data_IF_382219491197
#
_entry.id   IF_382219491197
#
_cell.length_a   1.000
_cell.length_b   1.000
_cell.length_c   1.000
_cell.angle_alpha   90.00
_cell.angle_beta   90.00
_cell.angle_gamma   90.00
#
_symmetry.space_group_name_H-M   'P 1'
#
loop_
_entity.id
_entity.type
_entity.pdbx_description
1 polymer ?
#
# COMPACT_ATOMS: atom_id res chain seq x y z
N UNK A 1 7.65 -17.12 5.42
CA UNK A 1 6.28 -17.18 5.13
C UNK A 1 5.57 -16.37 6.43
N UNK A 2 5.57 -16.69 7.47
CA UNK A 2 5.56 -15.88 8.97
C UNK A 2 5.58 -14.74 8.94
N UNK A 3 6.17 -13.69 7.98
CA UNK A 3 6.54 -12.47 7.87
C UNK A 3 5.76 -11.87 6.73
N UNK A 4 5.17 -12.57 5.87
CA UNK A 4 4.45 -12.35 4.60
C UNK A 4 3.15 -11.63 5.60
N UNK A 5 2.84 -12.60 5.86
CA UNK A 5 1.12 -12.20 6.17
C UNK A 5 0.72 -11.54 7.28
N UNK A 6 0.98 -10.68 8.34
CA UNK A 6 0.90 -9.69 8.98
C UNK A 6 1.22 -8.25 7.55
N UNK A 7 2.19 -8.54 6.75
CA UNK A 7 2.14 -7.54 5.22
C UNK A 7 0.83 -7.57 4.62
N UNK A 8 0.72 -8.48 4.30
CA UNK A 8 -0.30 -8.67 3.25
C UNK A 8 -2.05 -8.24 3.77
N UNK A 9 -2.50 -8.23 5.24
CA UNK A 9 -3.47 -8.22 5.50
C UNK A 9 -3.27 -6.53 6.09
N UNK A 10 -2.17 -6.21 6.22
CA UNK A 10 -2.26 -4.83 6.67
C UNK A 10 -2.06 -3.47 5.34
N UNK A 11 -1.41 -4.33 4.13
CA UNK A 11 -1.53 -3.85 2.75
C UNK A 11 -3.29 -3.60 2.42
N UNK A 12 -3.89 -4.92 2.34
CA UNK A 12 -5.18 -4.84 2.27
C UNK A 12 -6.31 -4.22 3.36
N UNK A 13 -6.38 -4.05 3.82
CA UNK A 13 -6.47 -3.82 4.55
C UNK A 13 -6.87 -2.54 4.72
N UNK A 14 -5.46 -1.55 4.71
CA UNK A 14 -6.15 -0.44 4.62
C UNK A 14 -5.93 -0.01 3.35
N UNK A 15 -5.69 -0.49 2.42
CA UNK A 15 -6.41 -0.11 0.82
C UNK A 15 -7.58 0.23 0.75
N UNK A 16 -8.29 -1.18 1.13
CA UNK A 16 -9.46 -1.30 0.84
C UNK A 16 -10.47 -0.42 2.25
N UNK A 17 -9.68 -0.22 3.35
CA UNK A 17 -10.48 0.67 4.22
C UNK A 17 -10.26 2.59 3.77
N UNK A 18 -9.50 2.85 3.40
CA UNK A 18 -8.55 4.29 2.68
C UNK A 18 -9.74 4.18 0.99
N UNK A 19 -9.72 3.28 0.61
CA UNK A 19 -10.81 3.39 -1.30
C UNK A 19 -12.52 3.42 -0.78
N UNK A 20 -12.27 2.09 0.14
CA UNK A 20 -14.20 2.18 1.33
C UNK A 20 -14.55 3.64 1.41
N UNK A 21 -13.89 4.33 2.28
CA UNK A 21 -14.20 5.57 3.02
C UNK A 21 -14.25 6.62 1.76
N UNK A 22 -13.09 6.64 0.88
CA UNK A 22 -13.24 7.88 -0.30
C UNK A 22 -14.53 7.49 -1.45
N UNK A 23 -15.35 6.03 -1.36
CA UNK A 23 -15.89 5.85 -1.78
C UNK A 23 -17.40 6.24 -1.08
N UNK A 24 -17.25 5.97 -0.31
CA UNK A 24 -18.44 6.33 1.21
C UNK A 24 -18.91 7.94 1.02
N UNK A 25 -17.49 8.75 0.74
CA UNK A 25 -17.58 10.06 1.00
C UNK A 25 -17.77 10.64 -0.65
N UNK A 26 -17.97 9.44 -1.52
CA UNK A 26 -18.02 10.34 -2.84
C UNK A 26 -16.83 11.46 -3.60
N UNK A 27 -15.62 10.51 -3.06
CA UNK A 27 -14.48 11.46 -3.37
C UNK A 27 -14.13 10.74 -4.58
N UNK A 28 -13.77 12.04 -5.59
CA UNK A 28 -13.20 11.96 -6.85
C UNK A 28 -12.10 10.64 -7.34
N UNK A 29 -12.45 9.97 -8.28
CA UNK A 29 -11.30 8.78 -8.52
C UNK A 29 -9.89 8.59 -8.36
N UNK A 30 -10.01 9.82 -9.18
CA UNK A 30 -8.52 10.67 -9.57
C UNK A 30 -7.71 11.21 -8.02
N UNK A 31 -8.24 10.90 -6.76
CA UNK A 31 -7.98 11.40 -5.69
C UNK A 31 -7.93 9.82 -4.96
N UNK A 32 -9.15 9.11 -4.89
CA UNK A 32 -9.23 7.75 -4.37
C UNK A 32 -8.33 6.76 -4.65
N UNK A 33 -7.76 6.90 -5.76
CA UNK A 33 -6.96 5.62 -6.32
C UNK A 33 -5.52 5.78 -5.72
N UNK A 34 -5.01 7.07 -5.73
CA UNK A 34 -3.45 7.51 -5.28
C UNK A 34 -4.15 7.34 -3.82
N UNK A 35 -4.84 8.03 -3.01
CA UNK A 35 -5.26 7.73 -1.92
C UNK A 35 -4.85 6.51 -0.94
N UNK A 36 -5.89 5.11 -1.94
CA UNK A 36 -5.93 4.23 -1.33
C UNK A 36 -4.38 3.46 -0.73
N UNK A 37 -3.59 3.66 -2.55
CA UNK A 37 -2.39 3.15 -2.39
C UNK A 37 -1.20 3.98 -1.38
N UNK A 38 -1.14 5.18 -1.37
CA UNK A 38 -0.57 6.11 -0.35
C UNK A 38 -1.29 5.83 1.58
N UNK A 39 -2.28 5.58 1.43
CA UNK A 39 -2.82 4.89 2.73
C UNK A 39 -2.09 3.16 3.26
N UNK A 40 -2.05 2.21 1.92
CA UNK A 40 -1.90 0.97 2.21
C UNK A 40 0.23 1.40 2.03
N UNK A 41 0.80 2.45 1.32
CA UNK A 41 1.87 2.17 1.78
C UNK A 41 3.04 1.72 3.45
N UNK A 42 4.24 1.16 3.14
CA UNK A 42 4.93 1.33 4.31
C UNK A 42 6.50 1.72 3.59
N UNK A 43 7.39 2.29 4.29
CA UNK A 43 8.58 3.13 4.18
C UNK A 43 9.86 1.72 4.63
N UNK A 44 9.69 0.80 3.72
CA UNK A 44 10.66 0.01 3.79
C UNK A 44 12.13 0.35 4.18
N UNK A 45 12.24 1.27 2.88
CA UNK A 45 13.71 1.65 2.32
C UNK A 45 14.21 2.45 4.09
N UNK A 46 13.11 3.00 4.49
CA UNK A 46 13.94 3.83 5.85
C UNK A 46 13.71 2.78 6.96
N UNK A 47 13.08 1.61 6.80
CA UNK A 47 13.08 0.34 7.55
C UNK A 47 14.55 -0.32 7.95
N UNK A 48 14.96 -0.82 6.90
CA UNK A 48 15.88 -1.14 6.15
C UNK A 48 17.11 -0.17 7.04
N UNK A 49 17.24 0.84 6.95
CA UNK A 49 18.55 1.79 7.44
C UNK A 49 18.50 1.59 8.67
N UNK A 50 17.48 2.01 9.02
CA UNK A 50 16.77 1.97 10.80
C UNK A 50 17.35 0.22 11.19
N UNK A 51 16.97 -0.79 10.74
CA UNK A 51 17.56 -2.08 11.06
C UNK A 51 18.96 -2.69 10.73
N UNK A 52 19.45 -1.73 9.82
CA UNK A 52 21.01 -1.94 9.77
C UNK A 52 21.63 -1.14 10.51
N UNK A 53 21.23 -0.25 11.13
CA UNK A 53 21.76 0.83 11.95
C UNK A 53 21.47 0.40 13.68
N UNK A 54 20.60 -0.17 13.75
CA UNK A 54 20.16 -0.20 15.26
C UNK A 54 20.78 -1.78 15.18
N UNK A 55 20.89 -2.93 14.50
CA UNK A 55 20.91 -4.31 14.88
C UNK A 55 22.10 -5.16 14.15
N UNK A 56 22.51 -4.44 13.30
CA UNK A 56 23.30 -4.72 12.25
C UNK A 56 23.26 -5.40 11.34
N UNK A 57 23.90 -5.41 9.67
CA UNK A 57 23.27 -5.74 8.52
C UNK A 57 23.29 -7.48 8.48
N UNK A 58 23.73 -8.11 9.13
CA UNK A 58 23.36 -9.75 9.65
C UNK A 58 22.24 -9.99 10.38
N UNK A 59 21.73 -9.37 10.75
CA UNK A 59 20.41 -9.60 11.92
C UNK A 59 19.18 -10.00 10.91
N UNK A 60 18.70 -10.95 11.96
CA UNK A 60 16.99 -11.21 10.66
C UNK A 60 15.81 -10.37 11.01
N UNK A 61 16.48 -8.91 11.72
CA UNK A 61 15.35 -7.95 11.12
C UNK A 61 15.79 -6.80 10.22
N UNK A 62 17.24 -6.87 9.62
CA UNK A 62 17.12 -6.16 8.21
C UNK A 62 17.03 -7.16 7.29
N UNK A 63 17.13 -8.42 7.79
CA UNK A 63 16.27 -9.20 6.37
C UNK A 63 15.07 -9.66 6.37
N UNK A 64 14.09 -9.39 7.36
CA UNK A 64 12.75 -9.20 7.53
C UNK A 64 12.46 -8.07 6.42
N UNK A 65 12.70 -6.82 6.80
CA UNK A 65 12.83 -4.89 6.03
C UNK A 65 12.92 -5.65 4.56
N UNK A 66 14.10 -5.91 4.08
CA UNK A 66 14.52 -6.29 2.74
C UNK A 66 13.52 -7.28 2.15
N UNK A 67 13.19 -8.07 2.96
CA UNK A 67 12.14 -9.43 2.17
C UNK A 67 11.01 -8.84 2.50
N UNK A 68 10.62 -8.16 3.24
CA UNK A 68 9.19 -7.11 3.45
C UNK A 68 9.25 -6.17 2.04
N UNK A 69 9.72 -5.62 1.52
CA UNK A 69 9.61 -4.44 -0.11
C UNK A 69 9.84 -5.79 -1.03
N UNK A 70 10.58 -6.82 -1.44
CA UNK A 70 10.27 -7.59 -2.10
C UNK A 70 8.66 -8.56 -2.03
N UNK A 71 7.94 -8.02 -1.21
CA UNK A 71 6.34 -8.69 -0.87
C UNK A 71 5.47 -7.59 -0.92
N UNK A 72 5.97 -6.33 -0.51
CA UNK A 72 4.92 -5.16 -0.57
C UNK A 72 5.03 -4.50 -2.13
N UNK A 73 6.15 -4.04 -2.84
CA UNK A 73 5.58 -3.94 -4.41
C UNK A 73 4.97 -4.93 -5.18
N UNK A 74 4.97 -5.89 -5.08
CA UNK A 74 4.03 -6.65 -5.67
C UNK A 74 2.45 -6.96 -5.63
N UNK A 75 2.46 -6.68 -4.06
CA UNK A 75 1.03 -6.42 -3.47
C UNK A 75 0.62 -5.47 -3.86
N UNK A 76 1.09 -3.97 -3.74
CA UNK A 76 1.00 -2.51 -4.12
C UNK A 76 0.25 -3.14 -5.68
N UNK A 77 1.32 -3.30 -6.43
CA UNK A 77 0.78 -2.99 -7.47
C UNK A 77 -0.82 -4.08 -7.98
N UNK A 78 -1.32 -5.42 -7.34
CA UNK A 78 -1.98 -5.96 -7.49
C UNK A 78 -3.33 -5.11 -6.92
N UNK A 79 -3.14 -4.19 -6.01
CA UNK A 79 -4.07 -3.29 -5.39
C UNK A 79 -4.38 -1.90 -6.57
N UNK A 80 -3.04 -1.44 -6.69
CA UNK A 80 -3.69 -0.79 -8.19
C UNK A 80 -4.15 -1.41 -9.37
N UNK A 81 -3.85 -2.15 -10.21
CA UNK A 81 -4.78 -2.89 -10.76
C UNK A 81 -6.38 -3.07 -10.05
N UNK A 82 -6.40 -3.63 -9.08
CA UNK A 82 -7.89 -3.83 -8.85
C UNK A 82 -8.02 -2.39 -8.37
N UNK A 83 -8.04 -0.92 -8.27
CA UNK A 83 -8.16 0.52 -8.29
C UNK A 83 -8.60 0.95 -10.04
N UNK A 84 -7.66 -0.02 -10.34
CA UNK A 84 -7.91 0.49 -11.98
C UNK A 84 -8.84 -0.21 -12.63
N UNK A 85 -9.27 -1.30 -12.07
CA UNK A 85 -10.60 -2.16 -12.52
C UNK A 85 -11.88 -1.77 -11.50
N UNK A 86 -11.85 -1.20 -10.72
CA UNK A 86 -12.89 -0.29 -10.17
C UNK A 86 -13.26 0.73 -10.30
N UNK A 87 -12.61 1.57 -11.36
CA UNK A 87 -12.76 2.86 -11.97
C UNK A 87 -14.22 3.18 -11.87
N UNK A 88 -15.24 2.12 -12.68
CA UNK A 88 -16.53 2.49 -13.30
C UNK A 88 -17.23 2.54 -11.92
N UNK A 89 -16.91 2.34 -10.13
CA UNK A 89 -17.41 2.47 -9.33
C UNK A 89 -17.18 4.09 -8.42
N UNK A 90 -16.73 5.10 -9.39
CA UNK A 90 -16.81 6.02 -8.70
C UNK A 90 -17.40 7.13 -9.67
N UNK A 91 -17.77 8.13 -9.60
CA UNK A 91 -18.47 9.26 -10.15
C UNK A 91 -17.07 9.62 -11.53
N UNK A 92 -17.86 9.54 -12.76
CA UNK A 92 -16.83 10.28 -13.55
C UNK A 92 -16.70 12.16 -13.08
N UNK A 93 -15.25 12.19 -13.29
CA UNK A 93 -14.63 13.39 -13.55
C UNK A 93 -15.64 14.29 -14.04
N UNK A 94 -16.25 15.27 -13.91
CA UNK A 94 -16.48 16.51 -14.70
C UNK A 94 -15.14 17.08 -14.72
N UNK A 95 -14.97 17.37 -16.38
CA UNK A 95 -14.15 18.00 -16.96
C UNK A 95 -13.88 19.18 -16.27
N UNK A 96 -12.78 19.60 -15.82
CA UNK A 96 -12.40 20.99 -15.15
C UNK A 96 -12.60 21.87 -16.33
N UNK A 97 -13.74 23.07 -16.02
CA UNK A 97 -13.98 23.92 -16.90
C UNK A 97 -13.21 24.85 -16.45
#
# INVERSE_FOLDING_TARGET
>A
ALLAVPILIQVYFNSSLAYGLMRLFRIRYEVAAPGALIGASNFFELAVATAIALYGPGSGAALATVVGVLVEVPVMLSVCRFCVATRHWFPEAEPAA
#
